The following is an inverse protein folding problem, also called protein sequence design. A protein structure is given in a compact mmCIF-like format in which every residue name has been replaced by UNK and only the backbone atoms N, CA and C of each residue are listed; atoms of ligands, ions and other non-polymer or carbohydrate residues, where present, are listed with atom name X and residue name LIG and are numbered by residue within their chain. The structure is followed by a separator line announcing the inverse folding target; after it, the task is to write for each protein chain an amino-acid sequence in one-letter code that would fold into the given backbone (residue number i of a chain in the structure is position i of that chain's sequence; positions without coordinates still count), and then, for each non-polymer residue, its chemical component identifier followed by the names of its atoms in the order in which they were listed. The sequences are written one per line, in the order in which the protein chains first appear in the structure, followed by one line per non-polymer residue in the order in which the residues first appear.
data_IF_015386903143
#
_entry.id   IF_015386903143
#
_cell.length_a   1.000
_cell.length_b   1.000
_cell.length_c   1.000
_cell.angle_alpha   90.00
_cell.angle_beta   90.00
_cell.angle_gamma   90.00
#
_symmetry.space_group_name_H-M   'P 1'
#
loop_
_entity.id
_entity.type
_entity.pdbx_description
1 polymer ?
#
# COMPACT_ATOMS: atom_id res chain seq x y z
N UNK A 1 15.89 5.69 13.09
CA UNK A 1 14.82 6.19 12.59
C UNK A 1 14.65 5.19 11.05
N UNK A 2 13.86 5.12 11.06
CA UNK A 2 13.28 3.91 9.52
C UNK A 2 12.43 4.75 8.79
N UNK A 3 12.60 4.91 7.18
CA UNK A 3 12.21 4.94 6.41
C UNK A 3 11.99 4.27 5.27
N UNK A 4 10.84 3.66 5.23
CA UNK A 4 10.58 2.43 3.47
C UNK A 4 9.50 3.33 2.81
N UNK A 5 9.79 2.69 1.56
CA UNK A 5 8.87 2.79 0.63
C UNK A 5 8.24 0.97 0.30
N UNK A 6 7.33 1.36 0.28
CA UNK A 6 6.57 -0.22 0.04
C UNK A 6 6.01 -0.49 -1.89
N UNK A 7 6.64 -1.06 -2.48
CA UNK A 7 6.60 -1.20 -4.13
C UNK A 7 5.81 -2.40 -4.18
N UNK A 8 5.29 -2.90 -5.46
CA UNK A 8 4.51 -3.55 -5.94
C UNK A 8 3.15 -3.06 -6.62
N UNK A 9 3.15 -4.54 -7.40
CA UNK A 9 1.74 -4.76 -8.36
C UNK A 9 0.38 -4.16 -7.32
N UNK A 10 -0.71 -3.95 -8.08
CA UNK A 10 -1.95 -4.07 -6.95
C UNK A 10 -2.07 -5.75 -6.45
N UNK A 11 -2.84 -5.43 -5.24
CA UNK A 11 -3.08 -7.08 -5.18
C UNK A 11 -1.73 -7.92 -4.21
N UNK A 12 -0.81 -7.30 -4.19
CA UNK A 12 0.74 -7.86 -3.69
C UNK A 12 0.68 -7.72 -2.34
N UNK A 13 -0.45 -7.21 -1.53
CA UNK A 13 -0.46 -7.30 0.03
C UNK A 13 0.36 -5.71 0.66
N UNK A 14 1.21 -4.75 0.02
CA UNK A 14 1.76 -3.29 0.46
C UNK A 14 0.67 -3.20 1.54
N UNK A 15 -0.29 -2.60 1.45
CA UNK A 15 -0.83 -2.03 2.33
C UNK A 15 -1.00 -3.21 3.82
N UNK A 16 -1.27 -4.46 3.58
CA UNK A 16 -1.27 -5.16 4.78
C UNK A 16 0.30 -5.49 5.82
N UNK A 17 1.43 -5.28 4.67
CA UNK A 17 2.34 -5.27 5.32
C UNK A 17 3.10 -4.48 5.49
N UNK A 18 2.72 -3.00 5.13
CA UNK A 18 2.75 -1.83 5.23
C UNK A 18 2.70 -1.50 6.89
N UNK A 19 0.87 -1.89 7.40
CA UNK A 19 0.25 -1.86 8.63
C UNK A 19 1.04 -2.54 9.37
N UNK A 20 1.51 -3.72 9.32
CA UNK A 20 2.05 -4.64 9.72
C UNK A 20 3.63 -3.84 10.30
N UNK A 21 4.11 -3.70 9.12
CA UNK A 21 5.41 -3.18 10.05
C UNK A 21 5.23 -1.79 10.83
N UNK A 22 4.60 -0.91 10.26
CA UNK A 22 3.98 0.36 10.94
C UNK A 22 3.97 0.09 12.33
N UNK A 23 2.67 -0.73 12.47
CA UNK A 23 2.51 -1.12 13.93
C UNK A 23 3.65 -1.53 15.41
N UNK A 24 4.72 -2.63 14.14
CA UNK A 24 5.62 -3.27 15.41
C UNK A 24 6.57 -1.94 15.38
N UNK A 25 6.86 -1.44 14.38
CA UNK A 25 7.96 -0.32 14.25
C UNK A 25 7.77 1.51 14.81
N UNK A 26 6.89 1.53 15.14
CA UNK A 26 6.27 2.76 15.38
C UNK A 26 6.35 3.74 14.12
N UNK A 27 6.09 3.10 13.35
CA UNK A 27 6.35 4.11 11.64
C UNK A 27 4.79 4.64 11.36
N UNK A 28 4.76 5.84 10.43
CA UNK A 28 3.58 6.61 10.04
C UNK A 28 3.34 5.64 9.08
N UNK A 29 2.61 5.56 8.90
CA UNK A 29 1.89 4.60 7.68
C UNK A 29 0.98 6.03 6.56
N UNK A 30 2.27 5.79 5.34
CA UNK A 30 1.49 6.89 4.44
C UNK A 30 1.14 6.42 3.23
N UNK A 31 -0.43 5.68 3.30
CA UNK A 31 -0.50 5.04 1.92
C UNK A 31 -1.57 6.30 1.30
N UNK A 32 -0.98 6.82 -0.25
CA UNK A 32 -1.55 7.76 -1.31
C UNK A 32 -2.53 7.31 -1.47
N UNK A 33 -3.14 6.00 -1.91
CA UNK A 33 -4.20 5.46 -2.64
C UNK A 33 -5.04 5.92 -1.37
N UNK A 34 -5.13 5.23 0.12
CA UNK A 34 -6.62 5.60 1.04
C UNK A 34 -6.19 7.25 1.09
N UNK A 35 -5.32 8.12 0.71
CA UNK A 35 -5.51 9.55 1.14
C UNK A 35 -6.76 9.88 0.00
N UNK A 36 -6.47 9.07 -1.02
CA UNK A 36 -7.11 9.67 -2.26
C UNK A 36 -9.04 9.08 -2.00
N UNK A 37 -8.96 7.79 -1.52
CA UNK A 37 -10.16 7.35 -1.31
C UNK A 37 -10.61 7.76 -0.31
N UNK A 38 -10.01 8.34 0.79
CA UNK A 38 -11.12 8.67 1.73
C UNK A 38 -11.58 10.22 1.57
N UNK A 39 -10.52 11.23 0.58
CA UNK A 39 -11.25 12.45 -0.04
C UNK A 39 -12.35 12.02 -0.77
N UNK A 40 -12.52 11.04 -1.53
CA UNK A 40 -13.40 10.23 -2.33
C UNK A 40 -14.68 10.22 -1.76
N UNK A 41 -14.59 9.19 -0.72
CA UNK A 41 -15.55 9.32 0.38
C UNK A 41 -16.02 10.28 1.02
N UNK A 42 -15.66 11.29 1.28
CA UNK A 42 -15.73 12.27 2.13
C UNK A 42 -16.30 13.64 1.43
N UNK A 43 -16.07 13.57 -0.20
CA UNK A 43 -16.82 14.65 -1.15
C UNK A 43 -15.64 16.03 -1.26
N UNK A 44 -14.40 16.14 -0.53
CA UNK A 44 -13.90 16.38 -0.79
C UNK A 44 -13.78 17.57 -1.88
N UNK A 45 -13.17 18.77 -2.25
CA UNK A 45 -12.17 19.22 -3.67
C UNK A 45 -11.73 18.37 -4.27
N UNK A 46 -10.68 17.43 -3.31
CA UNK A 46 -9.39 17.04 -3.77
C UNK A 46 -10.15 15.70 -4.28
N UNK A 47 -11.26 15.13 -3.78
CA UNK A 47 -11.86 13.97 -3.91
C UNK A 47 -12.83 13.93 -5.39
N UNK A 48 -13.07 15.32 -5.52
CA UNK A 48 -13.69 15.47 -6.63
C UNK A 48 -12.98 15.71 -7.96
N UNK A 49 -11.50 15.45 -7.68
CA UNK A 49 -10.73 16.22 -8.60
C UNK A 49 -10.11 14.79 -9.34
N UNK A 50 -10.16 13.55 -8.12
CA UNK A 50 -9.45 12.06 -8.59
C UNK A 50 -10.40 11.42 -9.09
N UNK A 51 -11.90 11.38 -8.52
CA UNK A 51 -12.82 10.16 -8.51
C UNK A 51 -12.74 9.79 -10.18
N UNK A 52 -12.95 9.70 -11.16
CA UNK A 52 -13.13 9.89 -12.18
C UNK A 52 -11.22 9.04 -12.79
N UNK A 53 -10.42 9.42 -12.34
CA UNK A 53 -8.80 9.05 -12.74
C UNK A 53 -9.12 7.84 -12.08
N UNK A 54 -9.62 7.50 -10.56
CA UNK A 54 -9.19 6.39 -9.62
C UNK A 54 -10.22 5.34 -10.05
N UNK A 55 -11.18 5.48 -10.31
CA UNK A 55 -12.33 4.70 -10.82
C UNK A 55 -11.91 4.04 -12.02
N UNK A 56 -11.56 5.00 -12.83
CA UNK A 56 -10.99 3.97 -14.35
C UNK A 56 -9.57 3.62 -14.00
N UNK A 57 -8.88 2.91 -13.00
CA UNK A 57 -7.34 2.68 -12.63
C UNK A 57 -7.12 3.47 -12.99
N UNK A 58 -6.81 4.53 -13.48
CA UNK A 58 -5.32 5.28 -14.33
C UNK A 58 -4.52 5.96 -13.12
N UNK A 59 -3.47 6.37 -12.99
CA UNK A 59 -2.64 7.61 -12.29
C UNK A 59 -3.44 8.94 -12.39
N UNK A 60 -2.94 9.49 -10.84
CA UNK A 60 -3.50 10.69 -10.41
C UNK A 60 -2.53 11.50 -11.36
N UNK A 61 -2.09 12.78 -11.56
CA UNK A 61 -1.57 13.13 -12.25
C UNK A 61 -0.08 13.72 -11.08
N UNK A 62 0.87 13.75 -11.10
CA UNK A 62 2.29 13.87 -10.01
C UNK A 62 2.54 15.24 -9.86
N UNK A 63 1.42 16.27 -9.85
CA UNK A 63 2.01 17.11 -9.52
C UNK A 63 1.05 17.19 -7.75
N UNK A 64 -0.41 16.85 -8.56
CA UNK A 64 -1.46 16.66 -7.42
C UNK A 64 -0.58 15.17 -6.29
N UNK A 65 -0.26 14.18 -7.08
CA UNK A 65 0.34 12.94 -5.86
C UNK A 65 1.46 13.89 -5.16
N UNK A 66 2.92 14.45 -6.02
CA UNK A 66 3.60 15.42 -5.19
C UNK A 66 3.12 16.25 -4.26
N UNK A 67 2.72 16.92 -4.44
CA UNK A 67 1.75 17.79 -3.36
C UNK A 67 1.04 16.96 -2.26
N UNK A 68 0.28 16.16 -2.45
CA UNK A 68 -0.43 15.34 -1.17
C UNK A 68 0.68 14.48 -0.76
N UNK A 69 1.74 13.73 -1.01
CA UNK A 69 2.93 13.61 -0.51
C UNK A 69 3.73 14.12 0.25
N UNK A 70 4.02 15.76 -0.07
CA UNK A 70 4.78 16.89 0.74
C UNK A 70 3.79 17.31 1.95
N UNK A 71 2.85 17.48 1.58
CA UNK A 71 1.54 18.11 2.80
C UNK A 71 1.86 16.92 4.05
N UNK A 72 1.33 15.28 3.59
CA UNK A 72 1.74 14.45 4.72
C UNK A 72 2.39 14.52 5.59
N UNK A 73 3.82 14.16 4.63
CA UNK A 73 5.10 14.64 5.58
C UNK A 73 5.55 15.77 6.60
N UNK A 74 4.94 16.69 5.97
CA UNK A 74 4.97 17.87 6.93
C UNK A 74 4.43 17.88 8.03
N UNK A 75 3.16 17.10 7.82
CA UNK A 75 2.43 16.76 9.05
C UNK A 75 3.17 15.80 10.62
N UNK A 76 4.17 15.08 9.88
CA UNK A 76 4.50 14.58 11.07
C UNK A 76 5.87 14.83 11.70
N UNK A 77 6.36 14.11 12.70
CA UNK A 77 7.51 14.63 13.12
C UNK A 77 8.52 13.66 12.57
N UNK A 78 9.64 14.08 11.86
CA UNK A 78 10.96 13.38 11.08
C UNK A 78 10.96 12.14 11.74
N UNK A 79 11.30 12.67 13.43
CA UNK A 79 11.47 11.68 14.69
C UNK A 79 11.09 9.76 14.27
N UNK A 80 9.79 10.29 13.75
CA UNK A 80 8.74 8.65 13.90
C UNK A 80 9.52 8.05 12.75
N UNK A 81 9.71 8.68 11.81
CA UNK A 81 9.83 7.56 11.05
C UNK A 81 8.66 7.28 9.91
N UNK A 82 9.00 6.89 8.78
CA UNK A 82 7.88 6.27 7.69
C UNK A 82 7.86 4.97 6.95
N UNK A 83 6.60 4.43 6.67
CA UNK A 83 6.87 3.84 5.92
C UNK A 83 5.32 4.16 4.66
N UNK A 84 5.74 4.34 3.33
CA UNK A 84 4.99 4.80 2.27
C UNK A 84 4.64 3.71 1.47
N UNK A 85 3.18 3.79 0.93
CA UNK A 85 2.37 2.90 0.12
C UNK A 85 2.03 3.74 -0.98
N UNK A 86 2.14 2.94 -2.35
CA UNK A 86 1.61 3.40 -3.60
C UNK A 86 2.17 5.05 -4.45
N UNK A 87 3.57 5.31 -3.62
CA UNK A 87 3.96 6.51 -4.41
C UNK A 87 5.69 5.62 -4.01
N UNK A 88 6.42 6.57 -5.12
CA UNK A 88 6.21 6.80 -6.05
C UNK A 88 6.07 5.70 -7.17
N UNK A 89 5.07 5.67 -8.51
CA UNK A 89 4.55 5.31 -9.39
C UNK A 89 5.04 5.68 -10.93
N UNK A 90 5.83 6.59 -10.91
CA UNK A 90 6.49 6.69 -12.49
C UNK A 90 8.54 7.67 -11.91
N UNK A 91 8.74 7.48 -12.85
CA UNK A 91 10.29 7.76 -12.57
C UNK A 91 10.30 9.75 -12.53
N UNK A 92 9.02 10.41 -12.51
CA UNK A 92 9.27 11.76 -12.42
C UNK A 92 8.95 11.48 -10.84
N UNK A 93 8.32 10.91 -10.57
CA UNK A 93 8.11 10.90 -8.70
C UNK A 93 8.95 10.43 -7.97
N UNK A 94 9.66 9.24 -8.46
CA UNK A 94 10.72 8.58 -7.99
C UNK A 94 11.89 9.80 -7.68
N UNK A 95 12.48 10.27 -8.95
CA UNK A 95 13.27 11.40 -8.63
C UNK A 95 12.92 12.51 -7.53
N UNK A 96 11.56 13.46 -7.67
CA UNK A 96 11.37 14.07 -6.26
C UNK A 96 11.60 13.66 -5.31
N UNK A 97 11.24 12.18 -4.84
CA UNK A 97 11.34 11.65 -4.11
C UNK A 97 12.71 11.55 -3.27
N UNK A 98 13.64 10.96 -4.36
CA UNK A 98 15.45 10.95 -3.53
C UNK A 98 15.66 12.40 -3.26
N UNK A 99 15.36 13.45 -4.28
CA UNK A 99 15.73 14.81 -4.23
C UNK A 99 15.33 14.88 -3.15
N UNK A 100 14.44 14.79 -2.32
CA UNK A 100 13.47 15.34 -1.22
C UNK A 100 13.88 14.95 0.37
N UNK A 101 13.98 13.37 0.05
CA UNK A 101 13.61 12.28 0.91
C UNK A 101 15.02 11.61 0.99
N UNK A 102 15.52 11.37 2.23
CA UNK A 102 16.45 9.98 2.44
C UNK A 102 15.38 8.56 3.07
N UNK A 103 16.06 7.57 2.48
CA UNK A 103 15.27 6.08 3.01
C UNK A 103 15.86 5.33 3.32
N UNK A 104 15.89 4.84 3.59
CA UNK A 104 16.98 3.28 4.56
C UNK A 104 16.62 1.93 3.23
N UNK A 105 15.08 2.26 2.44
CA UNK A 105 15.05 1.40 1.66
C UNK A 105 13.95 0.72 0.91
N UNK A 106 13.72 0.06 -0.20
CA UNK A 106 12.61 0.40 -1.10
C UNK A 106 12.19 -1.69 -0.65
N UNK A 107 10.55 -1.70 -0.02
CA UNK A 107 10.46 -3.17 0.24
C UNK A 107 9.48 -3.96 -1.09
N UNK A 108 9.80 -4.42 -2.25
CA UNK A 108 9.53 -4.97 -4.02
C UNK A 108 8.50 -5.87 -3.11
N UNK A 109 7.09 -6.26 -3.21
CA UNK A 109 6.44 -7.18 -3.19
C UNK A 109 6.32 -7.84 -4.84
N UNK A 110 7.04 -8.95 -5.19
CA UNK A 110 6.63 -9.69 -5.91
C UNK A 110 5.66 -10.69 -6.19
N UNK A 111 4.86 -10.78 -6.95
CA UNK A 111 3.06 -11.19 -7.43
C UNK A 111 3.03 -11.34 -8.67
N UNK A 112 2.83 -12.45 -9.52
CA UNK A 112 2.78 -12.59 -10.86
C UNK A 112 1.35 -12.13 -10.87
N UNK A 113 1.10 -11.74 -12.59
CA UNK A 113 -0.20 -11.12 -12.71
C UNK A 113 -1.31 -12.09 -12.74
N UNK A 114 -0.92 -13.96 -12.55
CA UNK A 114 -1.73 -14.60 -12.44
C UNK A 114 -2.57 -14.76 -11.00
N UNK A 115 -2.25 -14.19 -10.35
CA UNK A 115 -2.87 -13.79 -9.00
C UNK A 115 -3.41 -12.63 -8.85
N UNK A 116 -2.27 -11.90 -9.56
CA UNK A 116 -3.24 -10.12 -9.08
C UNK A 116 -4.74 -10.40 -9.36
N UNK A 117 -5.55 -10.71 -10.69
CA UNK A 117 -6.64 -10.99 -11.02
C UNK A 117 -7.32 -11.56 -9.82
N UNK A 118 -7.08 -12.95 -9.15
CA UNK A 118 -7.62 -13.69 -8.31
C UNK A 118 -7.58 -12.91 -7.15
N UNK A 119 -6.56 -12.30 -6.66
CA UNK A 119 -7.06 -11.57 -5.40
C UNK A 119 -7.40 -9.95 -5.10
N UNK A 120 -8.04 -9.40 -6.41
CA UNK A 120 -8.38 -7.64 -6.63
C UNK A 120 -9.50 -8.39 -6.65
N UNK A 121 -10.28 -9.00 -7.37
CA UNK A 121 -11.63 -9.17 -7.47
C UNK A 121 -12.25 -10.41 -5.99
N UNK A 122 -11.71 -10.89 -5.77
CA UNK A 122 -11.95 -11.34 -3.86
C UNK A 122 -11.38 -10.48 -2.54
N UNK A 123 -10.88 -9.46 -2.94
CA UNK A 123 -10.82 -8.05 -2.06
C UNK A 123 -12.44 -7.70 -1.67
N UNK A 124 -12.35 -7.65 -0.46
CA UNK A 124 -13.14 -6.66 0.45
C UNK A 124 -12.85 -6.16 1.61
N UNK A 125 -13.29 -4.46 1.64
CA UNK A 125 -13.28 -3.42 2.35
C UNK A 125 -13.94 -3.16 3.16
N UNK A 126 -13.63 -3.23 4.94
CA UNK A 126 -14.83 -2.67 5.36
C UNK A 126 -15.54 -1.31 5.86
N UNK A 127 -16.31 -1.26 5.39
CA UNK A 127 -16.99 0.09 5.02
C UNK A 127 -16.87 1.04 6.47
N UNK A 128 -16.72 0.86 7.82
CA UNK A 128 -16.25 1.35 8.87
C UNK A 128 -15.14 1.81 9.39
N UNK A 129 -13.70 0.65 9.09
CA UNK A 129 -12.81 0.37 9.90
C UNK A 129 -11.74 0.29 8.92
N UNK A 130 -12.32 0.48 7.59
CA UNK A 130 -11.03 -0.06 6.57
C UNK A 130 -10.66 -1.50 6.63
N UNK A 131 -10.56 -2.05 7.29
CA UNK A 131 -9.98 -3.57 7.28
C UNK A 131 -10.24 -4.23 6.25
N UNK A 132 -9.36 -4.93 6.13
CA UNK A 132 -9.29 -5.37 4.45
C UNK A 132 -9.23 -7.11 4.47
N UNK A 133 -9.97 -7.52 3.75
CA UNK A 133 -10.02 -8.93 3.80
C UNK A 133 -10.06 -9.53 2.07
N UNK A 134 -9.68 -10.59 1.93
CA UNK A 134 -9.83 -11.09 0.96
C UNK A 134 -10.35 -13.19 0.50
N UNK A 135 -11.33 -12.78 0.03
CA UNK A 135 -12.33 -14.13 0.20
C UNK A 135 -11.96 -15.68 -0.14
N UNK A 136 -10.77 -15.59 -0.10
CA UNK A 136 -9.77 -16.86 -0.99
C UNK A 136 -8.83 -16.99 0.15
N UNK A 137 -8.15 -15.93 0.73
CA UNK A 137 -6.95 -15.74 1.58
C UNK A 137 -7.00 -15.95 2.98
N UNK A 138 -8.32 -15.01 3.73
CA UNK A 138 -8.52 -14.19 4.57
C UNK A 138 -10.39 -13.90 4.79
N UNK A 139 -10.75 -14.55 4.68
CA UNK A 139 -12.25 -14.46 4.53
C UNK A 139 -12.82 -14.73 6.11
N UNK A 140 -13.52 -13.08 6.02
CA UNK A 140 -14.37 -12.89 7.58
C UNK A 140 -15.18 -14.08 8.14
N UNK A 141 -15.39 -14.58 9.38
CA UNK A 141 -15.87 -15.63 10.07
C UNK A 141 -17.62 -15.30 9.41
N UNK A 142 -17.99 -14.22 9.36
CA UNK A 142 -19.26 -13.98 9.24
C UNK A 142 -19.79 -13.26 7.81
N UNK A 143 -20.02 -14.01 6.59
CA UNK A 143 -19.80 -13.88 5.49
C UNK A 143 -20.54 -12.08 5.44
N UNK A 144 -19.70 -11.13 4.58
CA UNK A 144 -20.16 -9.96 4.77
C UNK A 144 -20.10 -8.74 5.83
N UNK A 145 -19.23 -9.24 6.72
CA UNK A 145 -19.41 -8.75 7.99
C UNK A 145 -17.78 -8.53 8.18
N UNK A 146 -17.41 -7.07 8.93
CA UNK A 146 -15.99 -7.37 9.65
C UNK A 146 -15.99 -7.93 10.84
N UNK A 147 -14.70 -9.01 10.57
CA UNK A 147 -14.33 -9.15 12.26
C UNK A 147 -14.18 -8.70 13.24
N UNK A 148 -13.89 -7.27 13.16
CA UNK A 148 -12.77 -6.25 13.69
C UNK A 148 -14.66 -5.56 14.63
N UNK A 149 -15.07 -4.93 13.95
CA UNK A 149 -16.07 -3.98 14.37
C UNK A 149 -17.36 -4.46 14.10
N UNK A 150 -17.81 -5.63 13.33
CA UNK A 150 -19.46 -5.82 12.77
C UNK A 150 -19.44 -4.82 11.19
N UNK A 151 -18.84 -4.10 10.99
CA UNK A 151 -19.43 -3.40 10.02
C UNK A 151 -19.42 -4.28 8.39
N UNK A 152 -20.27 -3.81 7.40
CA UNK A 152 -20.32 -3.93 6.30
C UNK A 152 -18.90 -4.21 5.56
N UNK A 153 -18.85 -5.55 4.73
CA UNK A 153 -18.03 -5.62 4.05
C UNK A 153 -18.37 -5.06 2.61
N UNK A 154 -18.03 -4.36 1.82
CA UNK A 154 -17.91 -4.00 0.37
C UNK A 154 -16.89 -3.89 -0.56
N UNK A 155 -17.00 -4.03 -1.90
CA UNK A 155 -16.45 -4.35 -3.03
C UNK A 155 -15.13 -2.71 -3.12
N UNK A 156 -14.28 -2.22 -3.34
CA UNK A 156 -14.06 -1.10 -4.03
C UNK A 156 -14.21 -0.90 -5.47
N UNK A 157 -15.02 0.31 -5.94
CA UNK A 157 -15.31 0.84 -7.06
C UNK A 157 -14.32 0.69 -8.04
N UNK A 158 -13.20 0.49 -7.58
CA UNK A 158 -11.40 0.65 -8.41
C UNK A 158 -11.34 -1.12 -8.87
N UNK A 159 -12.03 -1.84 -7.57
CA UNK A 159 -12.20 -3.47 -8.22
C UNK A 159 -12.64 -4.32 -9.33
N UNK A 160 -12.77 -3.29 -10.26
CA UNK A 160 -13.22 -4.23 -11.87
C UNK A 160 -12.17 -4.87 -12.74
N UNK A 161 -12.81 -5.52 -13.41
CA UNK A 161 -11.96 -5.80 -14.33
C UNK A 161 -11.05 -5.14 -15.62
N UNK A 162 -11.85 -3.86 -15.56
CA UNK A 162 -11.23 -2.73 -16.83
C UNK A 162 -10.28 -1.91 -15.87
N UNK A 163 -10.56 -1.26 -14.46
CA UNK A 163 -9.46 -0.72 -14.22
C UNK A 163 -8.42 -1.85 -13.56
N UNK A 164 -8.62 -3.22 -13.45
CA UNK A 164 -7.46 -4.07 -13.23
C UNK A 164 -6.52 -3.86 -14.51
N UNK A 165 -7.37 -4.05 -15.45
CA UNK A 165 -6.42 -4.20 -16.89
C UNK A 165 -5.32 -2.63 -17.32
N UNK A 166 -6.08 -1.82 -16.52
CA UNK A 166 -5.34 -0.11 -17.01
C UNK A 166 -4.16 -0.42 -15.58
N UNK A 167 -4.28 -0.89 -14.31
CA UNK A 167 -3.42 -0.44 -13.74
C UNK A 167 -1.84 -1.84 -13.61
N UNK A 168 -2.36 -2.94 -14.42
CA UNK A 168 -1.46 -3.76 -14.74
C UNK A 168 -0.69 -3.27 -15.61
N UNK A 169 -1.22 -2.45 -16.52
CA UNK A 169 -0.41 -1.87 -18.04
C UNK A 169 0.29 -0.72 -17.22
N UNK A 170 -0.45 0.23 -16.34
CA UNK A 170 0.32 0.97 -15.95
C UNK A 170 1.73 0.80 -15.08
N UNK A 171 1.51 -0.32 -14.56
CA UNK A 171 2.83 -0.77 -13.29
C UNK A 171 3.80 -1.61 -14.48
N UNK A 172 3.35 -2.19 -15.31
CA UNK A 172 4.97 -2.82 -16.14
C UNK A 172 5.60 -1.21 -17.19
N UNK A 173 4.40 -0.58 -17.45
CA UNK A 173 5.26 0.40 -18.09
C UNK A 173 5.79 1.45 -17.72
N UNK A 174 5.30 2.14 -16.40
CA UNK A 174 5.53 3.41 -15.26
C UNK A 174 6.28 3.21 -14.31
N UNK A 175 5.51 1.94 -13.56
CA UNK A 175 6.07 1.79 -11.69
C UNK A 175 7.14 0.91 -12.27
N UNK A 176 7.02 -0.17 -13.18
CA UNK A 176 8.35 -1.35 -12.83
C UNK A 176 9.43 -0.32 -13.12
N UNK A 177 9.84 0.56 -14.05
CA UNK A 177 11.01 1.29 -14.28
C UNK A 177 11.60 1.83 -12.85
N UNK A 178 10.67 2.25 -12.14
CA UNK A 178 10.79 2.88 -10.71
C UNK A 178 11.91 1.96 -10.30
N UNK A 179 11.49 0.53 -9.93
CA UNK A 179 12.40 -0.19 -8.83
C UNK A 179 13.72 -0.33 -9.72
N UNK A 180 14.22 -0.25 -10.93
CA UNK A 180 15.14 -0.21 -11.98
C UNK A 180 16.12 1.05 -10.86
N UNK A 181 15.39 1.96 -11.33
CA UNK A 181 15.94 3.40 -10.37
C UNK A 181 16.82 2.98 -9.04
N UNK A 182 15.84 2.81 -8.07
CA UNK A 182 16.34 1.99 -6.77
C UNK A 182 16.98 1.10 -6.46
N UNK A 183 17.29 0.11 -7.64
CA UNK A 183 17.91 -1.14 -7.65
C UNK A 183 19.31 -0.50 -8.42
N UNK A 184 19.48 0.82 -8.75
CA UNK A 184 20.84 1.32 -8.91
C UNK A 184 21.77 1.65 -7.98
N UNK A 185 20.66 2.13 -6.84
CA UNK A 185 21.03 2.71 -5.48
C UNK A 185 21.33 1.10 -4.76
N UNK A 186 21.55 0.11 -4.85
CA UNK A 186 21.24 -1.04 -4.04
C UNK A 186 20.20 -0.95 -2.50
N UNK A 187 19.02 -0.25 -3.11
CA UNK A 187 18.04 -0.04 -1.76
C UNK A 187 16.85 -1.51 -2.00
N UNK A 188 17.00 -2.05 -3.28
CA UNK A 188 15.70 -2.92 -3.32
C UNK A 188 15.85 -4.07 -2.29
N UNK A 189 14.60 -4.77 -1.73
CA UNK A 189 14.58 -5.40 -1.20
C UNK A 189 13.48 -6.42 -1.59
N UNK A 190 13.32 -7.63 -2.63
CA UNK A 190 12.45 -8.44 -3.16
C UNK A 190 11.93 -9.39 -2.19
N UNK A 191 10.78 -9.56 -1.87
CA UNK A 191 10.30 -10.58 -1.17
C UNK A 191 8.80 -11.28 -2.43
N UNK A 192 8.81 -12.72 -2.54
CA UNK A 192 7.74 -13.45 -2.78
C UNK A 192 6.45 -13.08 -1.98
N UNK A 193 5.39 -12.34 -2.76
CA UNK A 193 4.14 -12.05 -2.30
C UNK A 193 2.96 -12.95 -2.02
N UNK A 194 3.63 -14.63 -3.12
CA UNK A 194 2.71 -15.23 -2.57
C UNK A 194 1.86 -16.10 -1.51
N UNK A 195 2.62 -16.48 -0.17
CA UNK A 195 2.39 -16.56 0.72
C UNK A 195 1.40 -16.19 1.93
N UNK A 196 1.01 -16.37 3.01
CA UNK A 196 0.47 -15.90 3.74
C UNK A 196 0.98 -14.36 4.08
N UNK A 197 0.44 -13.66 4.92
CA UNK A 197 0.21 -12.20 5.25
C UNK A 197 1.84 -12.34 6.18
N UNK A 198 1.83 -13.35 7.16
CA UNK A 198 2.80 -13.55 8.73
C UNK A 198 4.33 -13.98 7.94
N UNK A 199 3.76 -14.50 6.84
CA UNK A 199 5.20 -15.55 6.21
C UNK A 199 6.03 -14.15 5.45
N UNK A 200 5.34 -13.72 4.80
CA UNK A 200 5.84 -12.56 4.13
C UNK A 200 6.42 -11.21 5.20
N UNK A 201 5.97 -10.96 5.65
CA UNK A 201 6.15 -10.09 6.84
C UNK A 201 7.80 -10.70 7.48
N UNK A 202 7.91 -11.69 8.12
CA UNK A 202 8.83 -12.82 8.44
C UNK A 202 10.05 -12.53 7.05
N UNK A 203 10.01 -12.70 5.92
CA UNK A 203 10.75 -12.04 4.81
C UNK A 203 11.17 -11.48 4.60
N UNK A 204 10.02 -9.62 4.95
CA UNK A 204 10.56 -8.61 5.29
C UNK A 204 11.39 -8.40 6.26
N UNK A 205 11.45 -8.68 7.22
CA UNK A 205 12.05 -8.82 8.32
C UNK A 205 13.43 -9.29 8.31
N UNK A 206 13.51 -10.45 7.53
CA UNK A 206 15.27 -10.93 7.70
C UNK A 206 15.40 -10.31 6.73
N UNK A 207 15.25 -10.01 5.50
CA UNK A 207 15.69 -8.92 4.66
C UNK A 207 16.11 -7.59 5.10
N UNK A 208 15.39 -7.15 5.79
CA UNK A 208 15.95 -5.82 6.67
C UNK A 208 16.63 -6.03 7.96
N UNK A 209 17.05 -7.17 7.98
CA UNK A 209 17.71 -7.49 9.69
C UNK A 209 16.82 -6.67 10.56
N UNK A 210 15.87 -7.28 10.76
CA UNK A 210 14.72 -6.55 11.69
C UNK A 210 14.84 -7.98 12.55
N UNK A 211 13.78 -7.99 13.83
CA UNK A 211 13.60 -9.18 14.76
C UNK A 211 12.64 -9.75 14.37
N UNK A 212 12.27 -11.08 14.57
CA UNK A 212 11.49 -12.31 14.09
C UNK A 212 9.98 -11.82 14.49
N UNK A 213 9.15 -11.60 13.22
CA UNK A 213 7.74 -11.33 13.73
C UNK A 213 6.99 -12.29 14.91
N UNK A 214 5.89 -11.03 15.86
CA UNK A 214 5.63 -11.98 16.79
C UNK A 214 4.33 -11.43 16.65
N UNK A 215 3.28 -12.73 16.35
CA UNK A 215 1.88 -12.18 16.18
C UNK A 215 1.29 -11.31 17.71
N UNK A 216 1.77 -12.49 18.49
CA UNK A 216 1.29 -11.84 20.11
C UNK A 216 0.93 -10.35 20.13
N UNK A 217 2.06 -9.72 19.92
CA UNK A 217 1.44 -8.22 20.23
C UNK A 217 0.66 -7.57 19.72
N UNK A 218 -0.56 -7.83 19.18
CA UNK A 218 -1.48 -6.94 18.41
C UNK A 218 -2.79 -7.21 19.62
N UNK A 219 -2.82 -7.16 20.58
CA UNK A 219 -3.76 -6.84 21.61
C UNK A 219 -3.91 -6.46 23.01
N UNK A 220 -3.07 -5.41 23.29
CA UNK A 220 -2.77 -4.99 24.78
C UNK A 220 -2.86 -3.03 24.46
N UNK A 221 -2.88 -2.22 23.37
CA UNK A 221 -2.61 -1.29 23.94
C UNK A 221 -3.86 -0.20 23.00
N UNK A 222 -5.21 -0.78 23.62
CA UNK A 222 -6.21 0.22 22.62
C UNK A 222 -7.23 -0.03 23.95
N UNK A 223 -6.97 0.88 24.66
CA UNK A 223 -8.21 1.14 25.67
C UNK A 223 -8.40 2.65 25.87
#
# INVERSE_FOLDING_TARGET
MRKYVIMGIQGSGKGTQAKMLAADLDLVHISVGDIFRWNVQNHTKLGAQVRRTMAAGELVGDDLVESVVRDRLTQHDWNFGFIIDGFPRDPRQAEFFLESYDIDGVIELDLPDSEVRRRVLNRRLCADCGMDYNLIANSPTVPGRCDMCGGELITREDDTEEALAVRLRDYHDQTNPVLEIFRRKEYVYTVDARPAPEVIQQQIRERLGLPPYQPENRGSEVA
#
